data_IF_172128075280
#
_entry.id   IF_172128075280
#
_cell.length_a   1.000
_cell.length_b   1.000
_cell.length_c   1.000
_cell.angle_alpha   90.00
_cell.angle_beta   90.00
_cell.angle_gamma   90.00
#
_symmetry.space_group_name_H-M   'P 1'
#
loop_
_entity.id
_entity.type
_entity.pdbx_description
1 polymer ?
#
# COMPACT_ATOMS: atom_id res chain seq x y z
N UNK A 1 -10.02 -17.48 24.39
CA UNK A 1 -9.66 -16.32 23.66
C UNK A 1 -9.62 -16.43 21.72
N UNK A 2 -10.85 -16.26 21.49
CA UNK A 2 -11.02 -16.02 20.44
C UNK A 2 -9.77 -14.96 19.34
N UNK A 3 -9.54 -16.54 18.58
CA UNK A 3 -8.17 -15.98 18.05
C UNK A 3 -8.78 -15.22 16.17
N UNK A 4 -8.39 -14.44 15.96
CA UNK A 4 -8.45 -13.94 14.80
C UNK A 4 -8.70 -15.10 13.53
N UNK A 5 -9.24 -15.27 12.57
CA UNK A 5 -8.97 -16.03 11.56
C UNK A 5 -8.78 -15.80 10.23
N UNK A 6 -8.75 -14.31 9.98
CA UNK A 6 -8.99 -13.60 8.55
C UNK A 6 -8.31 -11.55 9.18
N UNK A 7 -7.24 -12.06 10.13
CA UNK A 7 -6.26 -10.56 9.75
C UNK A 7 -6.29 -9.94 8.94
N UNK A 8 -5.94 -8.57 8.68
CA UNK A 8 -5.33 -7.21 7.60
C UNK A 8 -4.52 -6.33 8.15
N UNK A 9 -3.60 -6.57 7.78
CA UNK A 9 -2.38 -5.08 8.25
C UNK A 9 -2.99 -4.00 7.52
N UNK A 10 -3.72 -3.30 7.77
CA UNK A 10 -4.13 -1.62 6.35
C UNK A 10 -3.60 -0.36 6.83
N UNK A 11 -2.33 -0.54 5.77
CA UNK A 11 -1.07 0.37 6.02
C UNK A 11 -1.33 1.45 4.80
N UNK A 12 -1.33 2.71 5.85
CA UNK A 12 -1.54 4.10 5.01
C UNK A 12 -0.21 5.39 5.13
N UNK A 13 -0.40 6.28 4.60
CA UNK A 13 1.28 7.17 4.32
C UNK A 13 1.67 7.82 5.63
N UNK A 14 0.97 7.25 6.64
CA UNK A 14 1.66 7.40 8.39
C UNK A 14 2.57 6.49 8.53
N UNK A 15 2.36 5.21 8.12
CA UNK A 15 3.33 4.46 8.29
C UNK A 15 4.85 4.88 7.52
N UNK A 16 4.68 5.54 6.17
CA UNK A 16 5.72 5.84 5.44
C UNK A 16 6.73 7.04 6.51
N UNK A 17 5.64 8.20 6.82
CA UNK A 17 6.40 8.87 7.39
C UNK A 17 7.25 8.94 8.49
N UNK A 18 6.39 7.99 9.59
CA UNK A 18 7.27 7.02 10.51
C UNK A 18 8.24 6.31 10.16
N UNK A 19 8.78 5.92 8.88
CA UNK A 19 9.78 5.35 9.18
C UNK A 19 10.01 3.70 9.31
N UNK A 20 8.56 3.37 9.57
CA UNK A 20 7.96 2.51 10.10
C UNK A 20 8.04 0.95 8.78
N UNK A 21 8.90 1.08 8.04
CA UNK A 21 8.71 -0.15 6.87
C UNK A 21 9.31 -1.58 7.24
N UNK A 22 9.89 -1.58 8.64
CA UNK A 22 11.01 -2.86 8.98
C UNK A 22 9.73 -3.04 10.25
N UNK A 23 9.26 -2.73 10.93
CA UNK A 23 8.01 -3.17 11.71
C UNK A 23 6.98 -3.43 11.10
N UNK A 24 6.84 -2.59 10.40
CA UNK A 24 5.28 -3.32 8.97
C UNK A 24 5.51 -4.64 8.61
N UNK A 25 7.00 -4.34 8.34
CA UNK A 25 7.17 -6.25 7.28
C UNK A 25 7.07 -7.64 8.80
N UNK A 26 8.14 -6.82 9.87
CA UNK A 26 8.31 -7.83 11.29
C UNK A 26 6.74 -8.28 12.01
N UNK A 27 6.11 -6.89 11.69
CA UNK A 27 4.27 -7.40 12.47
C UNK A 27 3.83 -8.59 11.51
N UNK A 28 4.16 -8.04 10.02
CA UNK A 28 3.29 -9.61 9.40
C UNK A 28 3.55 -10.35 9.24
N UNK A 29 5.11 -10.81 9.38
CA UNK A 29 5.85 -12.03 10.24
C UNK A 29 5.57 -12.64 11.66
N UNK A 30 5.89 -11.86 12.13
CA UNK A 30 4.56 -12.17 13.43
C UNK A 30 3.19 -13.16 13.58
N UNK A 31 2.85 -11.61 12.77
CA UNK A 31 1.29 -12.41 13.32
C UNK A 31 0.44 -13.00 11.72
N UNK A 32 1.80 -13.26 10.42
CA UNK A 32 0.89 -13.92 9.58
C UNK A 32 0.23 -13.28 8.91
N UNK A 33 -0.41 -12.02 8.47
CA UNK A 33 -1.44 -11.22 8.58
C UNK A 33 -0.51 -10.94 7.48
N UNK A 34 -1.84 -10.80 6.00
CA UNK A 34 -2.02 -10.16 4.91
C UNK A 34 -1.32 -8.38 4.80
N UNK A 35 -0.45 -7.92 4.08
CA UNK A 35 -0.67 -6.57 4.07
C UNK A 35 -1.06 -5.82 3.06
N UNK A 36 -2.20 -4.89 3.37
CA UNK A 36 -2.68 -4.14 1.92
C UNK A 36 -1.92 -2.86 2.19
N UNK A 37 -2.18 -2.26 1.03
CA UNK A 37 -1.51 -0.63 1.26
C UNK A 37 -2.83 0.49 0.94
N UNK A 38 -2.43 1.41 0.86
CA UNK A 38 -3.58 2.78 0.53
C UNK A 38 -2.40 3.47 -0.60
N UNK A 39 -2.58 4.10 -1.45
CA UNK A 39 -1.79 4.90 -2.42
C UNK A 39 -0.46 5.45 -2.00
N UNK A 40 -0.45 6.43 -0.75
CA UNK A 40 0.60 7.08 -0.21
C UNK A 40 1.52 6.04 0.70
N UNK A 41 1.05 5.03 0.78
CA UNK A 41 1.89 3.77 0.90
C UNK A 41 2.41 2.78 0.02
N UNK A 42 2.32 2.99 -0.89
CA UNK A 42 3.26 2.26 -2.14
C UNK A 42 4.26 1.80 -1.68
N UNK A 43 4.90 0.86 -1.99
CA UNK A 43 6.30 0.76 -1.82
C UNK A 43 7.07 0.56 0.39
N UNK A 44 6.28 0.50 1.25
CA UNK A 44 6.48 0.69 1.95
C UNK A 44 6.88 -0.59 3.00
N UNK A 45 6.11 -1.99 2.05
CA UNK A 45 7.02 -3.24 2.23
C UNK A 45 6.99 -3.66 0.54
N UNK A 46 8.42 -4.47 0.32
CA UNK A 46 8.65 -4.46 -1.17
C UNK A 46 7.38 -5.04 -2.27
N UNK A 47 6.79 -5.28 -3.08
CA UNK A 47 5.98 -5.94 -4.02
C UNK A 47 6.68 -7.70 -3.94
N UNK A 48 7.59 -7.64 -4.07
CA UNK A 48 8.11 -9.53 -3.90
C UNK A 48 8.16 -9.63 -2.39
N UNK A 49 7.48 -9.06 -1.67
CA UNK A 49 7.23 -9.59 0.08
C UNK A 49 5.51 -10.45 -0.51
N UNK A 50 5.77 -11.81 0.16
CA UNK A 50 4.64 -12.85 -0.35
C UNK A 50 3.21 -12.76 0.49
N UNK A 51 3.35 -11.42 1.37
CA UNK A 51 2.35 -10.89 2.37
C UNK A 51 1.74 -9.89 1.76
N UNK A 52 2.58 -9.07 1.10
CA UNK A 52 1.71 -8.06 0.35
C UNK A 52 1.24 -8.57 -0.76
N UNK A 53 -0.32 -7.50 -0.56
CA UNK A 53 -1.48 -8.39 -1.52
C UNK A 53 -1.50 -6.77 -2.79
N UNK A 54 -0.98 -5.92 -1.96
CA UNK A 54 -0.93 -4.43 -3.03
C UNK A 54 -2.45 -3.20 -2.22
N UNK A 55 -2.70 -2.76 -3.46
CA UNK A 55 -3.11 -1.43 -3.20
C UNK A 55 -4.82 -1.75 -2.73
N UNK A 56 -5.75 -1.79 -2.01
CA UNK A 56 -6.79 -1.52 -2.19
C UNK A 56 -7.40 -0.26 -2.09
N UNK A 57 -8.60 -0.24 -2.61
CA UNK A 57 -9.96 0.64 -2.97
C UNK A 57 -9.96 0.72 -4.28
N UNK A 58 -10.27 2.15 -4.71
CA UNK A 58 -10.98 2.17 -6.10
C UNK A 58 -10.28 1.63 -7.39
N UNK A 59 -9.13 2.09 -7.19
CA UNK A 59 -8.06 1.04 -8.39
C UNK A 59 -7.40 0.25 -7.59
N UNK A 60 -7.65 -0.21 -6.65
CA UNK A 60 -6.75 -1.78 -6.08
C UNK A 60 -6.90 -2.58 -6.60
N UNK A 61 -5.84 -3.69 -5.66
CA UNK A 61 -6.35 -5.35 -6.57
C UNK A 61 -7.20 -5.85 -6.24
N UNK A 62 -7.92 -6.36 -6.69
CA UNK A 62 -9.09 -7.29 -6.19
C UNK A 62 -8.82 -8.45 -5.27
N UNK A 63 -7.58 -8.50 -4.64
CA UNK A 63 -7.19 -9.84 -3.67
C UNK A 63 -7.01 -8.82 -2.92
N UNK A 64 -6.15 -7.20 -2.69
CA UNK A 64 -6.88 -6.39 -1.25
C UNK A 64 -7.43 -5.47 -1.15
N UNK A 65 -8.91 -6.28 -1.99
CA UNK A 65 -9.78 -5.08 -1.91
C UNK A 65 -10.72 -6.09 -0.70
N UNK A 66 -10.80 -7.29 -1.73
CA UNK A 66 -11.30 -8.80 -0.98
C UNK A 66 -10.86 -8.75 0.36
N UNK A 67 -9.88 -8.78 0.78
CA UNK A 67 -9.33 -9.01 2.06
C UNK A 67 -9.64 -8.11 2.99
N UNK A 68 -9.47 -6.71 2.81
CA UNK A 68 -10.08 -5.60 3.40
C UNK A 68 -11.60 -6.04 4.00
N UNK A 69 -12.58 -5.99 3.07
CA UNK A 69 -14.11 -6.02 3.11
C UNK A 69 -14.35 -7.50 3.84
N UNK A 70 -13.42 -8.71 3.89
CA UNK A 70 -14.03 -9.50 4.59
C UNK A 70 -12.95 -10.21 5.61
N UNK A 71 -12.14 -9.16 6.12
CA UNK A 71 -11.38 -9.43 7.32
C UNK A 71 -12.28 -9.16 8.74
N UNK A 72 -12.01 -10.40 9.77
CA UNK A 72 -12.69 -10.47 10.81
C UNK A 72 -11.77 -9.37 11.76
N UNK A 73 -10.54 -8.59 11.76
CA UNK A 73 -9.77 -7.95 11.97
C UNK A 73 -8.93 -6.66 11.15
N UNK A 74 -9.37 -5.81 11.41
CA UNK A 74 -8.38 -4.40 9.95
C UNK A 74 -7.80 -3.99 11.10
N UNK A 75 -6.30 -3.92 11.17
CA UNK A 75 -5.19 -3.06 11.64
C UNK A 75 -5.10 -1.83 10.91
N UNK A 76 -5.71 -0.90 11.09
CA UNK A 76 -5.03 0.44 10.29
C UNK A 76 -4.14 1.66 11.55
N UNK A 77 -3.13 0.96 10.47
CA UNK A 77 -1.57 1.31 10.43
C UNK A 77 -1.55 2.83 9.98
N UNK A 78 -1.22 3.96 10.39
CA UNK A 78 -1.64 5.19 9.62
C UNK A 78 -1.81 5.86 8.53
N UNK A 79 -3.06 5.63 8.56
CA UNK A 79 -4.51 5.55 7.42
C UNK A 79 -6.21 6.05 8.36
N UNK A 80 -5.87 7.16 7.36
CA UNK A 80 -7.42 8.23 7.89
C UNK A 80 -8.66 7.15 7.38
N UNK A 81 -8.88 6.04 6.71
CA UNK A 81 -9.99 5.39 6.03
C UNK A 81 -10.42 6.79 5.04
N UNK A 82 -10.00 7.08 4.31
CA UNK A 82 -10.25 8.11 3.01
C UNK A 82 -11.31 7.56 2.26
N UNK A 83 -12.03 8.42 1.51
CA UNK A 83 -13.35 7.78 0.84
C UNK A 83 -12.89 6.70 -0.27
N UNK A 84 -11.63 7.50 -1.41
CA UNK A 84 -11.31 6.43 -2.48
C UNK A 84 -11.03 4.97 -2.14
N UNK A 85 -11.01 4.58 -0.81
CA UNK A 85 -10.44 3.42 -0.37
C UNK A 85 -11.79 2.95 0.22
N UNK A 86 -12.54 3.29 1.20
CA UNK A 86 -13.95 2.93 1.91
C UNK A 86 -15.06 2.80 1.32
N UNK A 87 -14.75 3.32 0.23
CA UNK A 87 -16.55 4.32 -0.67
C UNK A 87 -17.18 4.21 0.18
N UNK A 88 -18.21 3.28 0.46
CA UNK A 88 -19.29 3.53 1.37
C UNK A 88 -18.90 3.20 3.02
N UNK A 89 -19.00 4.11 3.76
CA UNK A 89 -18.69 3.66 5.06
C UNK A 89 -19.23 2.68 5.79
N UNK A 90 -20.33 2.59 5.65
CA UNK A 90 -21.77 1.41 6.66
C UNK A 90 -20.95 -0.17 5.63
N UNK A 91 -20.38 0.28 4.49
CA UNK A 91 -20.31 -1.26 4.07
C UNK A 91 -18.71 -1.60 3.77
N UNK A 92 -17.83 -0.94 4.70
CA UNK A 92 -16.29 -1.11 4.30
C UNK A 92 -16.51 -2.18 5.93
N UNK A 93 -15.47 -3.32 5.34
CA UNK A 93 -15.25 -4.07 6.58
C UNK A 93 -16.43 -4.24 7.81
N UNK A 94 -17.72 -4.72 7.34
CA UNK A 94 -18.95 -4.91 8.15
C UNK A 94 -18.74 -5.67 9.02
N UNK A 95 -18.12 -6.83 8.61
CA UNK A 95 -17.66 -7.79 9.87
C UNK A 95 -16.42 -7.55 11.04
N UNK A 96 -15.70 -6.52 10.62
CA UNK A 96 -14.18 -6.33 11.29
C UNK A 96 -14.35 -5.49 12.35
N UNK A 97 -13.86 -6.35 13.78
CA UNK A 97 -12.73 -5.59 14.54
C UNK A 97 -11.73 -4.63 14.33
N UNK A 98 -11.83 -3.28 14.40
CA UNK A 98 -10.55 -2.56 14.40
C UNK A 98 -9.75 -1.96 15.64
N UNK A 99 -8.40 -1.86 14.99
CA UNK A 99 -7.54 -1.34 15.90
C UNK A 99 -6.99 -0.38 15.00
N UNK A 100 -7.17 1.36 15.53
CA UNK A 100 -6.40 2.28 14.49
C UNK A 100 -5.42 2.89 15.67
N UNK A 101 -4.14 2.79 14.86
CA UNK A 101 -2.98 3.47 15.42
C UNK A 101 -2.97 5.10 13.86
N UNK A 102 -2.92 5.71 14.87
CA UNK A 102 -2.59 7.13 14.17
C UNK A 102 -2.03 8.18 15.18
N UNK A 103 -1.12 9.39 15.02
CA UNK A 103 -0.35 10.23 15.75
C UNK A 103 -1.53 11.25 15.67
N UNK A 104 -2.61 10.94 15.07
CA UNK A 104 -3.36 12.57 14.87
C UNK A 104 -4.47 11.94 15.72
N UNK A 105 -4.52 12.23 16.95
CA UNK A 105 -5.97 12.13 17.63
C UNK A 105 -6.83 12.73 17.19
N UNK A 106 -7.18 13.18 15.83
CA UNK A 106 -8.26 13.97 15.10
C UNK A 106 -8.70 12.82 14.46
N UNK A 107 -8.38 11.71 13.91
CA UNK A 107 -8.36 11.04 12.87
C UNK A 107 -8.73 9.76 13.69
N UNK A 108 -8.50 9.38 14.42
CA UNK A 108 -8.89 8.52 15.19
C UNK A 108 -10.42 8.25 15.75
N UNK A 109 -11.50 7.68 14.85
CA UNK A 109 -12.73 6.92 14.92
C UNK A 109 -13.54 8.61 13.66
N UNK A 110 -12.76 9.11 13.17
CA UNK A 110 -13.36 10.14 12.45
C UNK A 110 -14.12 9.88 11.39
N UNK A 111 -14.31 8.28 10.63
CA UNK A 111 -14.50 7.68 9.21
C UNK A 111 -15.27 6.50 10.02
N UNK A 112 -14.05 6.08 10.50
CA UNK A 112 -14.62 4.50 11.06
C UNK A 112 -14.11 4.43 12.41
N UNK A 113 -15.63 4.26 13.88
CA UNK A 113 -15.32 3.53 14.92
C UNK A 113 -14.09 2.82 15.17
N UNK A 114 -13.15 3.08 16.05
CA UNK A 114 -12.25 1.41 16.31
C UNK A 114 -13.06 0.91 17.56
N UNK A 115 -12.54 -0.33 17.85
CA UNK A 115 -13.09 -1.31 18.84
C UNK A 115 -11.73 -0.58 19.85
N UNK A 116 -10.04 -0.31 19.03
CA UNK A 116 -9.09 -0.22 19.84
C UNK A 116 -8.58 0.97 19.47
N UNK A 117 -8.45 2.40 19.89
CA UNK A 117 -7.70 3.28 19.51
C UNK A 117 -6.14 3.71 20.31
N UNK A 118 -5.46 3.63 19.08
CA UNK A 118 -3.99 3.56 19.17
C UNK A 118 -3.17 5.27 19.35
N UNK A 119 -3.40 6.40 19.96
CA UNK A 119 -2.52 7.38 19.39
C UNK A 119 -1.16 7.28 19.59
N UNK A 120 -0.44 7.36 18.88
CA UNK A 120 0.85 7.52 18.48
C UNK A 120 1.62 7.40 17.58
N UNK A 121 3.68 7.45 17.51
CA UNK A 121 4.17 7.04 16.26
C UNK A 121 3.99 6.06 15.91
N UNK A 122 3.88 5.76 14.37
CA UNK A 122 3.90 4.09 14.23
C UNK A 122 4.84 3.27 14.81
N UNK A 123 5.97 3.81 14.32
CA UNK A 123 7.37 3.01 14.72
C UNK A 123 7.72 2.78 15.75
N UNK A 124 7.43 3.93 16.96
CA UNK A 124 6.97 3.70 18.45
C UNK A 124 6.12 2.84 18.91
N UNK A 125 4.85 3.09 18.36
CA UNK A 125 3.72 2.13 18.74
C UNK A 125 3.95 0.58 18.63
N UNK A 126 4.53 0.28 17.14
CA UNK A 126 4.92 -1.10 16.61
C UNK A 126 5.64 -1.72 17.17
N UNK A 127 6.46 -1.25 17.70
CA UNK A 127 8.33 -1.36 18.57
C UNK A 127 8.00 -1.93 19.89
N UNK A 128 6.79 -1.72 20.31
CA UNK A 128 6.10 -1.74 21.79
C UNK A 128 5.49 -3.30 21.36
N UNK A 129 4.35 -2.43 20.79
CA UNK A 129 3.19 -3.95 20.06
C UNK A 129 3.73 -5.40 20.15
N UNK A 130 4.94 -5.37 19.04
CA UNK A 130 5.58 -6.44 18.35
C UNK A 130 5.69 -7.74 19.64
N UNK A 131 7.10 -7.21 20.54
CA UNK A 131 7.25 -8.22 21.53
C UNK A 131 5.90 -8.83 22.14
N UNK A 132 5.07 -7.64 22.34
CA UNK A 132 3.76 -8.27 23.22
C UNK A 132 3.29 -9.20 22.37
N UNK A 133 2.66 -9.63 21.22
CA UNK A 133 1.94 -10.38 20.27
C UNK A 133 3.24 -11.90 20.52
N UNK A 134 4.56 -11.52 20.23
CA UNK A 134 5.29 -12.63 20.51
C UNK A 134 5.24 -13.23 22.12
N UNK A 135 5.23 -12.87 22.52
CA UNK A 135 5.00 -13.11 24.70
C UNK A 135 3.47 -13.79 24.43
N UNK A 136 2.46 -13.01 23.78
CA UNK A 136 1.30 -13.70 23.65
C UNK A 136 1.42 -14.77 23.19
N UNK A 137 1.82 -15.19 21.57
CA UNK A 137 1.99 -16.33 21.23
C UNK A 137 3.24 -17.10 21.40
N UNK A 138 3.52 -17.10 22.46
CA UNK A 138 4.37 -18.03 23.05
C UNK A 138 3.64 -18.61 24.18
N UNK A 139 2.71 -18.32 24.85
CA UNK A 139 1.54 -18.72 25.57
C UNK A 139 0.40 -19.42 24.85
N UNK A 140 -0.39 -18.98 23.91
CA UNK A 140 -1.47 -19.39 23.44
C UNK A 140 -1.51 -19.35 22.06
N UNK A 141 -0.20 -19.65 21.52
CA UNK A 141 -0.08 -20.78 20.01
C UNK A 141 -0.27 -19.41 19.15
N UNK A 142 -0.38 -19.53 18.03
CA UNK A 142 -0.29 -18.37 16.82
C UNK A 142 -1.85 -19.08 15.70
N UNK A 143 -2.40 -18.60 15.67
CA UNK A 143 -3.49 -18.65 14.79
C UNK A 143 -3.19 -18.79 13.04
N UNK A 144 -4.14 -20.26 12.78
CA UNK A 144 -3.48 -20.82 11.70
C UNK A 144 -5.26 -19.78 10.45
N UNK A 145 -3.84 -19.25 9.39
CA UNK A 145 -4.11 -18.31 8.79
C UNK A 145 -4.64 -19.02 7.09
N UNK A 146 -4.09 -20.57 7.18
CA UNK A 146 -3.97 -21.17 5.22
C UNK A 146 -5.49 -21.08 4.80
N UNK A 147 -6.50 -21.49 5.43
CA UNK A 147 -7.64 -21.12 5.22
C UNK A 147 -7.71 -19.89 4.55
N UNK A 148 -7.43 -18.46 5.37
CA UNK A 148 -7.36 -17.45 4.50
C UNK A 148 -6.20 -17.19 3.15
N UNK A 149 -5.45 -17.45 3.27
CA UNK A 149 -4.10 -17.40 2.81
C UNK A 149 -4.31 -18.13 1.28
N UNK A 150 -4.93 -19.27 1.29
CA UNK A 150 -5.71 -19.66 0.13
C UNK A 150 -6.36 -19.79 -0.20
N UNK A 151 -7.83 -18.63 0.03
CA UNK A 151 -8.47 -17.86 -0.39
C UNK A 151 -7.85 -16.40 -1.34
N UNK A 152 -7.06 -15.87 -0.24
CA UNK A 152 -6.67 -14.59 -0.88
C UNK A 152 -5.64 -14.90 -2.16
N UNK A 153 -5.13 -16.27 -2.31
CA UNK A 153 -3.85 -16.76 -3.45
C UNK A 153 -4.57 -16.84 -4.41
N UNK A 154 -5.79 -17.42 -4.40
CA UNK A 154 -6.73 -17.86 -5.45
C UNK A 154 -7.13 -16.39 -6.06
N UNK A 155 -7.78 -15.52 -5.38
CA UNK A 155 -8.17 -14.15 -5.56
C UNK A 155 -7.24 -13.58 -6.70
N UNK A 156 -5.81 -13.81 -6.00
CA UNK A 156 -4.55 -12.71 -6.94
C UNK A 156 -4.18 -13.77 -7.69
N UNK A 157 -4.49 -15.53 -8.28
CA UNK A 157 -4.29 -16.25 -9.49
C UNK A 157 -5.55 -15.95 -10.52
N UNK A 158 -6.50 -15.56 -9.86
CA UNK A 158 -8.00 -15.50 -11.01
C UNK A 158 -8.33 -14.19 -11.08
N UNK A 159 -7.27 -13.09 -10.60
CA UNK A 159 -7.95 -11.49 -10.96
C UNK A 159 -6.64 -10.65 -10.75
N UNK A 160 -5.12 -11.76 -11.05
CA UNK A 160 -4.12 -10.91 -11.75
C UNK A 160 -4.27 -10.14 -12.77
N UNK A 161 -3.42 -8.93 -12.43
CA UNK A 161 -3.84 -7.66 -13.37
C UNK A 161 -2.32 -8.09 -14.50
N UNK A 162 -2.59 -8.10 -15.92
CA UNK A 162 -1.47 -8.87 -16.76
C UNK A 162 -1.64 -7.94 -17.78
N UNK A 163 -0.78 -7.84 -18.38
CA UNK A 163 -0.23 -6.82 -19.33
C UNK A 163 0.96 -6.95 -20.37
N UNK A 164 1.28 -8.28 -20.25
CA UNK A 164 2.18 -8.41 -20.65
C UNK A 164 2.30 -8.25 -22.90
N UNK A 165 0.95 -8.22 -23.23
CA UNK A 165 0.63 -7.97 -24.36
C UNK A 165 0.54 -6.61 -24.70
N UNK A 166 1.44 -5.96 -25.55
CA UNK A 166 1.53 -4.56 -26.36
C UNK A 166 -0.17 -4.39 -26.89
N UNK A 167 -1.24 -4.50 -25.72
CA UNK A 167 -2.17 -4.46 -26.56
C UNK A 167 -3.02 -5.49 -27.39
N UNK A 168 -4.38 -5.76 -27.47
CA UNK A 168 -5.35 -5.80 -28.40
C UNK A 168 -5.49 -5.03 -30.02
N UNK A 169 -4.45 -5.32 -30.62
CA UNK A 169 -3.76 -4.64 -32.10
C UNK A 169 -4.43 -3.13 -32.26
N UNK A 170 -3.44 -2.37 -31.45
CA UNK A 170 -3.68 -1.14 -31.79
C UNK A 170 -4.16 -0.81 -33.58
N UNK A 171 -5.11 -0.64 -34.16
CA UNK A 171 -5.12 -0.50 -35.55
C UNK A 171 -4.57 0.77 -36.24
N UNK A 172 -3.97 1.51 -35.28
CA UNK A 172 -2.99 2.97 -35.38
C UNK A 172 -1.61 2.82 -35.06
N UNK A 173 -1.61 1.78 -34.24
CA UNK A 173 0.04 1.43 -33.80
C UNK A 173 0.28 2.24 -32.83
N UNK A 174 -0.73 2.76 -32.26
CA UNK A 174 -0.51 3.06 -30.50
C UNK A 174 -0.18 1.63 -29.65
N UNK A 175 0.70 2.33 -28.51
CA UNK A 175 0.97 1.41 -27.26
C UNK A 175 -0.03 1.49 -26.13
N UNK A 176 -0.62 0.36 -25.56
CA UNK A 176 -1.36 0.23 -24.00
C UNK A 176 -0.50 1.18 -22.97
N UNK A 177 -0.76 2.39 -22.48
CA UNK A 177 -0.13 3.07 -21.25
C UNK A 177 0.52 2.21 -20.63
N UNK A 178 -1.06 1.36 -20.04
CA UNK A 178 -0.35 -0.11 -18.78
C UNK A 178 0.78 -0.44 -19.62
N UNK A 179 0.85 -1.28 -21.02
CA UNK A 179 1.74 -1.96 -21.09
C UNK A 179 3.24 -1.52 -20.64
N UNK A 180 3.26 0.06 -21.51
CA UNK A 180 4.20 1.03 -21.14
C UNK A 180 4.57 1.22 -20.19
N UNK A 181 4.29 1.39 -19.16
CA UNK A 181 4.31 1.60 -17.52
C UNK A 181 4.88 0.24 -16.86
N UNK A 182 4.29 -1.02 -17.20
CA UNK A 182 4.59 -2.43 -17.27
C UNK A 182 6.46 -2.46 -17.89
N UNK A 183 6.10 -1.92 -18.64
CA UNK A 183 7.76 -2.18 -19.28
C UNK A 183 8.57 -1.11 -18.56
N UNK A 184 8.00 -0.14 -18.55
CA UNK A 184 9.17 0.89 -17.71
C UNK A 184 9.71 0.17 -16.27
N UNK A 185 8.73 -0.24 -15.64
CA UNK A 185 8.85 -0.94 -13.97
C UNK A 185 9.92 -2.31 -14.48
N UNK A 186 9.78 -3.20 -14.79
CA UNK A 186 10.96 -4.18 -15.18
C UNK A 186 11.93 -3.97 -15.74
N UNK A 187 11.91 -2.90 -16.57
CA UNK A 187 13.45 -2.01 -17.26
C UNK A 187 14.19 -1.27 -16.13
N UNK A 188 13.63 -0.95 -14.99
CA UNK A 188 14.09 0.51 -14.10
C UNK A 188 15.47 0.02 -13.10
N UNK A 189 15.93 0.50 -12.94
CA UNK A 189 16.51 0.36 -11.49
C UNK A 189 16.49 0.05 -10.33
N UNK A 190 16.18 -0.44 -9.82
CA UNK A 190 15.30 -1.09 -8.48
C UNK A 190 15.29 0.18 -7.63
N UNK A 191 16.71 1.19 -7.54
CA UNK A 191 16.33 2.24 -6.81
C UNK A 191 15.65 3.67 -7.55
N UNK A 192 15.03 3.15 -8.15
CA UNK A 192 14.27 4.55 -8.69
C UNK A 192 13.39 5.36 -7.67
N UNK A 193 13.39 6.13 -8.58
CA UNK A 193 12.20 6.90 -7.29
C UNK A 193 11.07 7.39 -8.72
N UNK A 194 10.08 6.81 -8.48
CA UNK A 194 8.43 7.06 -9.20
C UNK A 194 7.98 8.03 -9.10
N UNK A 195 8.32 9.12 -9.50
CA UNK A 195 7.01 10.38 -9.53
C UNK A 195 5.75 10.41 -10.74
N UNK A 196 4.48 10.13 -9.98
CA UNK A 196 3.42 9.99 -10.81
C UNK A 196 2.53 11.59 -10.59
N UNK A 197 2.24 11.91 -11.60
CA UNK A 197 1.18 13.19 -11.96
C UNK A 197 0.09 12.70 -11.87
N UNK A 198 -1.34 13.42 -11.45
CA UNK A 198 -2.32 12.98 -11.34
C UNK A 198 -3.21 12.63 -12.71
N UNK A 199 -3.94 11.65 -12.87
CA UNK A 199 -4.78 10.78 -14.00
C UNK A 199 -5.16 9.61 -14.17
N UNK A 200 -5.37 8.88 -14.86
CA UNK A 200 -5.06 7.34 -15.38
C UNK A 200 -4.10 6.51 -15.11
N UNK A 201 -2.76 7.67 -15.86
CA UNK A 201 -1.63 7.17 -15.12
C UNK A 201 -1.41 7.22 -13.87
N UNK A 202 -1.24 7.84 -12.97
CA UNK A 202 -1.32 7.43 -11.64
C UNK A 202 -2.20 5.73 -11.16
N UNK A 203 -3.60 6.26 -11.56
CA UNK A 203 -3.91 4.54 -10.99
C UNK A 203 -2.94 3.33 -11.80
N UNK A 204 -2.83 3.37 -12.99
CA UNK A 204 -1.88 2.70 -13.53
C UNK A 204 -0.44 2.41 -12.93
N UNK A 205 0.30 3.65 -12.75
CA UNK A 205 1.41 3.70 -12.06
C UNK A 205 1.53 2.50 -10.88
N UNK A 206 0.38 3.44 -10.36
CA UNK A 206 0.03 2.71 -8.31
C UNK A 206 -0.12 1.09 -8.84
N UNK A 207 -0.52 0.21 -9.72
CA UNK A 207 -1.12 -0.84 -9.66
C UNK A 207 -0.02 -1.36 -10.35
N UNK A 208 0.90 -0.99 -11.30
CA UNK A 208 1.53 -1.79 -12.22
C UNK A 208 3.19 -1.46 -11.95
N UNK A 209 3.51 -0.65 -11.19
CA UNK A 209 5.05 -0.15 -10.67
C UNK A 209 4.88 -1.49 -9.59
N UNK A 210 6.38 -1.96 -9.58
CA UNK A 210 7.12 -2.92 -8.85
C UNK A 210 7.66 -1.88 -7.74
N UNK A 211 7.25 -1.93 -6.19
CA UNK A 211 8.32 -1.35 -5.60
C UNK A 211 8.76 -1.89 -4.89
N UNK A 212 10.38 -1.79 -4.65
CA UNK A 212 10.93 -2.79 -3.54
C UNK A 212 11.56 -2.14 -2.83
N UNK A 213 11.21 -0.72 -2.79
CA UNK A 213 11.90 0.09 -1.55
C UNK A 213 11.04 1.26 -1.14
N UNK A 214 11.05 1.31 0.06
CA UNK A 214 9.97 2.69 1.04
C UNK A 214 11.12 3.79 0.13
N UNK A 215 10.20 4.76 -0.15
CA UNK A 215 10.12 6.08 -0.26
C UNK A 215 10.78 6.12 -1.54
N UNK A 216 10.09 5.32 -2.61
CA UNK A 216 10.56 5.29 -4.11
C UNK A 216 8.81 5.53 -5.07
N UNK A 217 7.73 6.03 -4.21
CA UNK A 217 6.80 6.57 -4.63
C UNK A 217 6.55 7.83 -4.12
N UNK A 218 6.11 9.10 -5.19
CA UNK A 218 5.81 10.45 -4.72
C UNK A 218 4.53 10.39 -5.70
N UNK A 219 3.98 10.60 -4.88
CA UNK A 219 2.52 11.63 -5.79
C UNK A 219 1.34 12.83 -4.92
N UNK A 220 0.94 12.61 -5.85
CA UNK A 220 -0.28 14.05 -5.05
C UNK A 220 -1.64 12.82 -4.48
N UNK A 221 -1.54 11.65 -3.39
CA UNK A 221 -2.51 10.89 -3.03
C UNK A 221 -3.60 11.47 -1.81
N UNK A 222 -3.27 13.27 -1.87
CA UNK A 222 -4.57 13.65 -0.76
C UNK A 222 -5.65 14.85 -1.68
N UNK A 223 -4.76 15.46 -1.84
CA UNK A 223 -6.01 16.90 -2.86
C UNK A 223 -6.08 16.29 -4.48
N UNK A 224 -4.95 15.01 -5.09
CA UNK A 224 -5.30 14.55 -6.42
C UNK A 224 -4.35 16.25 -7.36
N UNK A 225 -4.18 17.17 -7.31
CA UNK A 225 -3.80 18.20 -7.79
C UNK A 225 -2.49 17.69 -9.17
N UNK A 226 -2.87 18.13 -10.19
CA UNK A 226 -2.38 18.26 -11.47
C UNK A 226 -1.42 19.05 -11.74
N UNK A 227 -0.26 18.66 -12.62
CA UNK A 227 0.84 19.74 -12.13
C UNK A 227 1.62 19.90 -10.78
N UNK A 228 1.61 18.64 -10.49
CA UNK A 228 2.53 18.50 -8.82
C UNK A 228 3.72 17.29 -9.55
N UNK A 229 3.04 16.62 -10.46
CA UNK A 229 4.38 15.32 -10.94
C UNK A 229 5.75 16.27 -11.14
N UNK A 230 5.78 17.21 -11.65
CA UNK A 230 7.44 18.33 -12.57
C UNK A 230 8.03 18.89 -11.32
N UNK A 231 7.44 19.38 -10.91
CA UNK A 231 8.09 19.76 -9.48
C UNK A 231 8.28 18.56 -8.43
N UNK A 232 7.42 18.25 -8.37
CA UNK A 232 8.35 16.77 -7.45
C UNK A 232 9.47 16.39 -7.94
N UNK A 233 9.51 15.86 -9.00
CA UNK A 233 10.56 15.02 -9.65
C UNK A 233 11.69 15.87 -9.75
N UNK A 234 11.54 17.08 -10.22
CA UNK A 234 12.78 18.06 -9.96
C UNK A 234 13.23 18.33 -8.40
N UNK A 235 12.50 18.39 -7.46
CA UNK A 235 12.80 18.09 -6.09
C UNK A 235 13.60 16.69 -5.32
N UNK A 236 12.90 15.37 -6.32
CA UNK A 236 13.19 14.13 -6.15
C UNK A 236 14.61 14.22 -6.83
N UNK A 237 15.00 14.97 -7.96
CA UNK A 237 16.62 14.73 -8.35
C UNK A 237 17.52 15.16 -7.50
N UNK A 238 16.91 16.42 -7.03
CA UNK A 238 17.87 17.23 -6.10
C UNK A 238 17.85 16.79 -5.02
N UNK A 239 17.08 16.23 -4.14
CA UNK A 239 17.46 15.81 -3.13
C UNK A 239 18.08 14.63 -3.05
N UNK A 240 17.40 13.31 -4.41
CA UNK A 240 18.65 12.25 -4.46
C UNK A 240 20.18 12.38 -4.40
N UNK A 241 20.66 13.65 -5.33
CA UNK A 241 21.80 13.84 -5.44
C UNK A 241 22.52 14.61 -3.71
N UNK A 242 22.37 14.45 -2.81
CA UNK A 242 23.10 14.94 -1.53
C UNK A 242 23.28 14.02 -0.64
N UNK A 243 22.47 12.70 -0.95
CA UNK A 243 22.76 11.24 -0.39
C UNK A 243 24.42 11.13 -1.04
N UNK A 244 25.16 11.08 -0.34
CA UNK A 244 26.48 10.03 -0.63
C UNK A 244 26.68 9.06 -0.96
N UNK A 245 25.52 8.16 -1.38
CA UNK A 245 25.16 6.75 -1.64
C UNK A 245 25.09 6.94 -3.44
N UNK A 246 25.31 8.00 -4.13
CA UNK A 246 25.05 7.72 -5.56
C UNK A 246 23.44 8.21 -5.88
N UNK A 247 23.58 8.38 -7.16
CA UNK A 247 22.23 9.76 -7.91
C UNK A 247 21.41 8.59 -7.94
N UNK A 248 19.96 8.45 -7.38
CA UNK A 248 19.20 7.55 -8.01
C UNK A 248 18.07 8.18 -9.17
N UNK A 249 17.89 7.04 -10.02
CA UNK A 249 17.00 7.84 -11.16
C UNK A 249 15.89 8.28 -10.84
N UNK A 250 15.45 9.30 -11.49
CA UNK A 250 13.49 9.89 -11.21
C UNK A 250 13.32 9.80 -12.22
N UNK A 251 12.07 8.95 -12.22
CA UNK A 251 10.93 9.03 -13.54
C UNK A 251 9.86 9.45 -13.01
N UNK A 252 9.36 10.62 -14.24
CA UNK A 252 7.85 10.90 -13.80
C UNK A 252 7.34 10.28 -15.08
N UNK A 253 6.23 9.71 -14.84
CA UNK A 253 5.09 9.82 -15.59
C UNK A 253 3.75 10.70 -15.10
N UNK A 254 3.66 11.41 -16.32
CA UNK A 254 2.56 12.54 -15.98
C UNK A 254 1.85 12.40 -17.91
N UNK A 255 0.83 13.14 -17.62
CA UNK A 255 -0.20 12.88 -18.62
C UNK A 255 -0.17 14.51 -19.24
N UNK A 256 -0.41 14.62 -20.47
CA UNK A 256 -0.80 15.90 -21.27
C UNK A 256 -1.40 17.19 -21.24
N UNK A 257 -2.25 16.94 -20.00
CA UNK A 257 -3.06 17.91 -19.26
C UNK A 257 -2.17 18.36 -17.76
N UNK A 258 -1.04 17.50 -17.41
CA UNK A 258 -0.50 18.11 -16.06
C UNK A 258 0.70 18.37 -16.58
N UNK A 259 1.49 18.13 -17.57
CA UNK A 259 2.62 18.71 -18.18
C UNK A 259 2.70 20.21 -18.28
#
# INVERSE_FOLDING_TARGET
>A
TTLFRSPVLYVGGGAVRSNASAEVAELAEVTGAPIVTTLPARGIVPNSNPKALGMLGMHGTVAATAAAQRCDLLVAIGARFDDRVTGKLDAFAPGARVIHIDIDPAEIGKNRAPDVPIVGDVSTVLNDLIPEIKRSQAIGGKPNLKPWWDELNRLREEYAIDYDQPCDKPTDGSLAPQWVIKQLSDHADPSTIWVSDVGQHQMWSAQLIDFEKPHSWISSGGLGTMGFGLPAAIGASVGSQRDFKGRKPVWLIAGDGSF
#
